data_IF_840943950082
#
_entry.id   IF_840943950082
#
_cell.length_a   1.000
_cell.length_b   1.000
_cell.length_c   1.000
_cell.angle_alpha   90.00
_cell.angle_beta   90.00
_cell.angle_gamma   90.00
#
_symmetry.space_group_name_H-M   'P 1'
#
loop_
_entity.id
_entity.type
_entity.pdbx_description
1 polymer ?
#
# COMPACT_ATOMS: atom_id res chain seq x y z
N UNK A 1 101.21 -24.36 -76.23
CA UNK A 1 101.83 -25.01 -74.54
C UNK A 1 101.16 -24.74 -73.66
N UNK A 2 100.99 -25.97 -73.16
CA UNK A 2 99.67 -26.03 -72.71
C UNK A 2 98.37 -26.18 -73.39
N UNK A 3 97.35 -26.97 -72.71
CA UNK A 3 97.83 -28.39 -72.09
C UNK A 3 96.21 -29.47 -72.58
N UNK A 4 96.21 -30.45 -73.22
CA UNK A 4 95.36 -31.03 -74.14
C UNK A 4 95.44 -32.35 -73.13
N UNK A 5 95.07 -32.44 -71.98
CA UNK A 5 95.23 -33.31 -70.89
C UNK A 5 93.86 -34.18 -71.37
N UNK A 6 94.07 -34.85 -71.66
CA UNK A 6 93.01 -36.09 -72.43
C UNK A 6 93.49 -37.18 -70.85
N UNK A 7 92.38 -36.93 -70.00
CA UNK A 7 92.57 -37.82 -68.86
C UNK A 7 91.63 -39.35 -68.87
N UNK A 8 92.90 -40.05 -69.12
CA UNK A 8 92.75 -41.36 -68.93
C UNK A 8 92.57 -42.03 -68.43
N UNK A 9 91.11 -42.45 -67.66
CA UNK A 9 90.78 -42.33 -66.02
C UNK A 9 90.49 -43.95 -66.11
N UNK A 10 91.60 -44.44 -65.91
CA UNK A 10 91.89 -45.96 -65.47
C UNK A 10 90.42 -46.48 -64.53
N UNK A 11 89.82 -47.66 -65.45
CA UNK A 11 88.87 -48.40 -64.11
C UNK A 11 89.31 -49.41 -64.14
N UNK A 12 90.42 -49.11 -62.31
CA UNK A 12 90.37 -50.82 -61.45
C UNK A 12 89.27 -51.26 -61.36
N UNK A 13 88.87 -52.65 -61.74
CA UNK A 13 87.83 -53.31 -61.57
C UNK A 13 87.63 -53.74 -59.70
N UNK A 14 86.54 -53.40 -59.59
CA UNK A 14 85.80 -53.55 -58.12
C UNK A 14 84.64 -54.33 -57.55
N UNK A 15 85.45 -55.59 -57.28
CA UNK A 15 84.49 -56.98 -57.43
C UNK A 15 83.16 -56.89 -56.38
N UNK A 16 82.42 -56.87 -56.60
CA UNK A 16 81.56 -56.36 -55.30
C UNK A 16 79.82 -57.24 -55.96
N UNK A 17 79.85 -58.60 -55.31
CA UNK A 17 78.80 -59.20 -55.70
C UNK A 17 77.60 -59.13 -54.99
N UNK A 18 76.29 -59.15 -55.53
CA UNK A 18 75.35 -59.24 -54.37
C UNK A 18 74.51 -60.43 -53.89
N UNK A 19 73.38 -60.82 -53.08
CA UNK A 19 72.74 -61.71 -52.62
C UNK A 19 71.39 -61.41 -53.66
N UNK A 20 71.24 -60.16 -54.47
CA UNK A 20 70.24 -60.57 -55.42
C UNK A 20 70.00 -61.27 -56.71
N UNK A 21 70.00 -62.90 -56.42
CA UNK A 21 70.54 -64.40 -57.44
C UNK A 21 69.92 -63.49 -58.94
N UNK A 22 69.29 -63.00 -59.38
CA UNK A 22 68.88 -62.43 -60.51
C UNK A 22 69.88 -61.08 -61.16
N UNK A 23 70.66 -60.34 -60.28
CA UNK A 23 72.07 -59.96 -60.96
C UNK A 23 73.11 -60.65 -61.05
N UNK A 24 73.48 -61.38 -60.02
CA UNK A 24 74.76 -62.34 -60.07
C UNK A 24 75.35 -62.90 -61.70
N UNK A 25 74.76 -63.54 -62.81
CA UNK A 25 75.01 -63.60 -63.90
C UNK A 25 75.53 -62.15 -64.90
N UNK A 26 75.13 -61.11 -64.23
CA UNK A 26 75.39 -59.60 -64.85
C UNK A 26 76.36 -59.35 -63.92
N UNK A 27 76.98 -59.47 -62.89
CA UNK A 27 77.96 -59.20 -61.79
C UNK A 27 79.16 -59.85 -62.43
N UNK A 28 79.40 -60.87 -62.79
CA UNK A 28 80.20 -61.65 -63.77
C UNK A 28 80.24 -61.24 -64.90
N UNK A 29 79.47 -60.79 -65.28
CA UNK A 29 79.92 -60.33 -66.88
C UNK A 29 80.54 -58.86 -66.81
N UNK A 30 80.01 -57.83 -65.29
CA UNK A 30 80.73 -56.65 -65.69
C UNK A 30 81.97 -56.84 -65.31
N UNK A 31 82.09 -57.66 -64.23
CA UNK A 31 83.74 -58.69 -63.93
C UNK A 31 84.72 -58.48 -65.07
N UNK A 32 83.94 -59.75 -65.99
CA UNK A 32 84.05 -60.01 -67.36
C UNK A 32 84.81 -58.38 -68.06
N UNK A 33 83.92 -57.61 -68.57
CA UNK A 33 83.74 -56.58 -69.17
C UNK A 33 84.84 -55.22 -68.38
N UNK A 34 84.89 -55.10 -67.63
CA UNK A 34 85.95 -54.42 -66.92
C UNK A 34 87.37 -55.05 -67.05
N UNK A 35 87.68 -56.47 -66.70
CA UNK A 35 89.15 -56.90 -67.11
C UNK A 35 89.37 -57.43 -68.27
N UNK A 36 88.49 -57.38 -69.10
CA UNK A 36 88.93 -57.05 -70.68
C UNK A 36 89.14 -55.81 -71.44
N UNK A 37 88.91 -54.75 -70.89
CA UNK A 37 88.81 -53.45 -71.46
C UNK A 37 89.19 -52.50 -70.66
N UNK A 38 89.82 -53.08 -69.35
CA UNK A 38 90.80 -52.05 -68.15
C UNK A 38 92.09 -51.52 -68.96
N UNK A 39 92.55 -52.18 -70.24
CA UNK A 39 93.84 -51.61 -70.74
C UNK A 39 93.46 -51.57 -72.26
N UNK A 40 92.62 -51.30 -73.10
CA UNK A 40 92.35 -51.39 -73.83
C UNK A 40 92.24 -49.78 -74.80
N UNK A 41 92.68 -49.36 -75.53
CA UNK A 41 93.75 -48.27 -75.99
C UNK A 41 93.33 -48.58 -77.61
N UNK A 42 92.00 -47.38 -77.98
CA UNK A 42 90.90 -47.35 -78.95
C UNK A 42 91.25 -46.61 -79.83
N UNK A 43 91.99 -46.07 -80.70
CA UNK A 43 92.70 -45.09 -81.76
C UNK A 43 91.29 -45.11 -82.82
N UNK A 44 90.07 -44.30 -82.54
CA UNK A 44 89.00 -44.46 -83.31
C UNK A 44 89.44 -43.16 -84.76
N UNK A 45 90.28 -42.68 -85.11
CA UNK A 45 90.81 -42.10 -86.22
C UNK A 45 90.98 -42.93 -87.33
N UNK A 46 91.66 -44.78 -87.42
CA UNK A 46 91.72 -45.80 -88.07
C UNK A 46 90.34 -46.03 -87.97
N UNK A 47 90.39 -46.87 -89.26
CA UNK A 47 88.95 -47.96 -90.05
C UNK A 47 88.74 -48.69 -89.27
N UNK A 48 89.92 -49.62 -88.42
CA UNK A 48 89.84 -50.82 -87.58
C UNK A 48 89.73 -50.21 -86.04
N UNK A 49 90.36 -49.35 -85.62
CA UNK A 49 90.06 -48.49 -84.30
C UNK A 49 88.57 -48.53 -84.25
N UNK A 50 87.96 -48.13 -84.82
CA UNK A 50 86.44 -47.29 -85.02
C UNK A 50 85.22 -48.97 -85.55
N UNK A 51 85.91 -49.73 -86.13
CA UNK A 51 84.95 -50.90 -85.71
C UNK A 51 85.24 -51.88 -84.08
N UNK A 52 86.79 -51.53 -83.87
CA UNK A 52 86.94 -52.46 -82.50
C UNK A 52 85.99 -51.52 -82.07
N UNK A 53 86.14 -50.38 -81.39
CA UNK A 53 84.92 -49.26 -81.03
C UNK A 53 83.78 -49.44 -80.58
N UNK A 54 83.05 -50.15 -81.94
CA UNK A 54 81.75 -50.42 -81.95
C UNK A 54 81.47 -51.25 -81.52
N UNK A 55 82.02 -52.35 -81.91
CA UNK A 55 81.52 -53.53 -80.96
C UNK A 55 81.75 -53.61 -79.61
N UNK A 56 83.04 -53.08 -79.11
CA UNK A 56 82.92 -52.94 -77.14
C UNK A 56 82.18 -52.39 -76.91
N UNK A 57 81.24 -51.32 -77.56
CA UNK A 57 80.34 -50.46 -77.24
C UNK A 57 79.28 -51.27 -77.40
N UNK A 58 78.95 -52.74 -77.92
CA UNK A 58 78.12 -53.28 -78.45
C UNK A 58 77.66 -54.18 -77.14
N UNK A 59 78.84 -55.07 -76.54
CA UNK A 59 78.87 -55.76 -75.60
C UNK A 59 78.73 -55.34 -74.20
N UNK A 60 79.24 -54.15 -74.16
CA UNK A 60 78.75 -53.11 -72.77
C UNK A 60 77.44 -53.18 -72.70
N UNK A 61 76.87 -52.52 -73.74
CA UNK A 61 75.32 -51.38 -74.13
C UNK A 61 74.50 -52.44 -73.54
N UNK A 62 74.73 -54.23 -74.65
CA UNK A 62 74.12 -55.21 -74.48
C UNK A 62 73.68 -55.62 -72.80
N UNK A 63 74.91 -55.95 -72.26
CA UNK A 63 75.07 -56.15 -70.68
C UNK A 63 74.11 -55.43 -70.26
N UNK A 64 74.41 -54.04 -70.25
CA UNK A 64 73.27 -52.84 -69.46
C UNK A 64 72.11 -53.12 -69.97
N UNK A 65 71.64 -53.43 -71.47
CA UNK A 65 70.42 -53.62 -71.66
C UNK A 65 69.55 -54.90 -70.97
N UNK A 66 70.68 -55.88 -70.60
CA UNK A 66 70.29 -57.12 -69.86
C UNK A 66 69.81 -57.11 -68.18
N UNK A 67 70.32 -55.61 -67.44
CA UNK A 67 70.55 -54.91 -66.70
C UNK A 67 68.90 -54.45 -66.53
N UNK A 68 68.77 -53.99 -67.08
CA UNK A 68 67.37 -53.19 -67.25
C UNK A 68 66.19 -53.59 -67.77
N UNK A 69 66.62 -54.82 -68.51
CA UNK A 69 65.62 -56.21 -68.22
C UNK A 69 65.40 -56.80 -67.21
N UNK A 70 66.15 -57.37 -66.83
CA UNK A 70 66.47 -58.37 -65.18
C UNK A 70 65.99 -57.18 -64.33
N UNK A 71 65.89 -55.87 -64.12
CA UNK A 71 65.14 -54.95 -63.43
C UNK A 71 63.82 -54.95 -63.44
N UNK A 72 63.48 -54.60 -64.92
CA UNK A 72 61.60 -54.79 -64.91
C UNK A 72 61.37 -55.91 -64.44
N UNK A 73 61.98 -57.21 -65.01
CA UNK A 73 61.16 -58.52 -64.85
C UNK A 73 61.30 -58.69 -63.52
N UNK A 74 62.43 -58.58 -62.64
CA UNK A 74 62.55 -58.74 -61.15
C UNK A 74 61.14 -58.45 -60.18
N UNK A 75 61.37 -57.01 -60.48
CA UNK A 75 59.94 -56.20 -59.43
C UNK A 75 58.87 -56.44 -60.36
N UNK A 76 58.17 -57.12 -61.21
CA UNK A 76 57.11 -57.74 -61.67
C UNK A 76 56.29 -58.41 -60.48
N UNK A 77 56.86 -59.81 -59.12
CA UNK A 77 55.95 -60.08 -58.34
C UNK A 77 55.86 -59.15 -57.42
N UNK A 78 57.02 -58.52 -56.68
CA UNK A 78 56.56 -57.37 -55.95
C UNK A 78 55.79 -56.59 -56.14
N UNK A 79 55.52 -55.80 -57.60
CA UNK A 79 54.24 -54.67 -57.04
C UNK A 79 53.31 -55.48 -57.68
N UNK A 80 52.68 -57.04 -58.39
CA UNK A 80 51.75 -57.70 -58.12
C UNK A 80 51.34 -57.77 -56.97
N UNK A 81 52.37 -57.84 -55.77
CA UNK A 81 52.28 -58.36 -54.50
C UNK A 81 51.60 -56.97 -53.94
N UNK A 82 52.15 -56.11 -53.94
CA UNK A 82 51.40 -54.87 -53.25
C UNK A 82 50.19 -54.25 -53.84
N UNK A 83 49.69 -54.71 -55.31
CA UNK A 83 47.93 -54.56 -56.19
C UNK A 83 47.79 -55.34 -55.23
N UNK A 84 48.12 -56.68 -54.75
CA UNK A 84 46.74 -57.99 -54.52
C UNK A 84 46.36 -57.35 -52.69
N UNK A 85 47.70 -56.97 -52.17
CA UNK A 85 47.37 -56.46 -50.81
C UNK A 85 46.36 -55.58 -50.35
N UNK A 86 46.73 -54.37 -51.51
CA UNK A 86 45.35 -53.29 -51.76
C UNK A 86 44.39 -53.72 -51.98
N UNK A 87 44.33 -54.28 -53.10
CA UNK A 87 42.90 -54.73 -53.28
C UNK A 87 42.43 -55.51 -52.42
N UNK A 88 43.08 -56.33 -51.33
CA UNK A 88 42.37 -57.01 -50.24
C UNK A 88 42.25 -56.17 -48.58
N UNK A 89 43.06 -54.57 -49.04
CA UNK A 89 42.52 -53.72 -47.62
C UNK A 89 41.45 -53.10 -48.11
N UNK A 90 41.22 -52.89 -49.30
CA UNK A 90 40.11 -51.94 -50.40
C UNK A 90 38.69 -53.03 -49.62
N UNK A 91 39.01 -54.69 -50.13
CA UNK A 91 37.95 -55.71 -50.07
C UNK A 91 37.27 -55.52 -48.37
N UNK A 92 38.29 -56.01 -47.44
CA UNK A 92 38.44 -55.60 -46.15
C UNK A 92 37.41 -54.16 -45.51
N UNK A 93 37.79 -52.82 -45.53
CA UNK A 93 37.02 -51.93 -45.72
C UNK A 93 35.37 -51.56 -45.86
N UNK A 94 35.54 -52.53 -47.71
CA UNK A 94 33.95 -52.18 -48.46
C UNK A 94 33.28 -53.23 -47.24
N UNK A 95 33.42 -54.72 -47.12
CA UNK A 95 33.00 -55.71 -46.20
C UNK A 95 32.67 -55.31 -44.91
N UNK A 96 33.54 -54.69 -44.37
CA UNK A 96 33.32 -54.16 -43.26
C UNK A 96 32.54 -52.98 -42.61
N UNK A 97 32.34 -51.93 -43.39
CA UNK A 97 31.23 -51.12 -43.80
C UNK A 97 29.95 -51.74 -44.02
N UNK A 98 29.97 -52.34 -45.30
CA UNK A 98 28.52 -53.07 -45.10
C UNK A 98 28.22 -54.14 -44.74
N UNK A 99 28.78 -54.93 -43.70
CA UNK A 99 28.76 -55.47 -42.00
C UNK A 99 27.96 -54.48 -41.18
N UNK A 100 28.93 -52.94 -40.61
CA UNK A 100 28.13 -52.45 -39.92
C UNK A 100 26.82 -51.84 -40.38
N UNK A 101 26.68 -51.25 -41.95
CA UNK A 101 25.19 -51.05 -42.50
C UNK A 101 24.23 -51.85 -41.68
N UNK A 102 24.21 -53.21 -42.32
CA UNK A 102 23.30 -54.34 -42.22
C UNK A 102 22.94 -54.56 -40.25
N UNK A 103 24.27 -54.15 -39.76
CA UNK A 103 23.86 -54.36 -38.65
C UNK A 103 23.16 -53.41 -37.74
N UNK A 104 22.86 -51.80 -38.21
CA UNK A 104 22.61 -50.73 -38.21
C UNK A 104 20.93 -50.69 -38.54
N UNK A 105 20.76 -51.64 -39.52
CA UNK A 105 19.45 -51.71 -40.45
C UNK A 105 18.49 -52.82 -39.45
N UNK A 106 19.30 -53.41 -38.41
CA UNK A 106 19.13 -54.12 -37.40
C UNK A 106 18.09 -53.85 -36.48
N UNK A 107 19.28 -52.98 -35.94
CA UNK A 107 19.36 -51.63 -34.47
C UNK A 107 18.22 -51.05 -34.61
N UNK A 108 18.27 -49.70 -35.84
CA UNK A 108 17.11 -48.60 -35.96
C UNK A 108 15.80 -49.25 -35.67
N UNK A 109 15.08 -50.09 -36.69
CA UNK A 109 13.86 -50.31 -35.86
C UNK A 109 13.56 -50.55 -34.51
N UNK A 110 14.60 -51.71 -33.77
CA UNK A 110 14.54 -51.64 -32.30
C UNK A 110 14.43 -50.66 -31.53
N UNK A 111 15.46 -49.62 -31.42
CA UNK A 111 15.75 -48.26 -31.43
C UNK A 111 14.53 -47.56 -31.26
N UNK A 112 13.72 -47.29 -32.51
CA UNK A 112 12.49 -46.83 -32.64
C UNK A 112 11.67 -47.29 -31.74
N UNK A 113 11.43 -48.65 -31.74
CA UNK A 113 10.32 -49.22 -30.65
C UNK A 113 10.35 -48.79 -29.52
N UNK A 114 12.34 -49.13 -28.59
CA UNK A 114 12.34 -48.36 -27.34
C UNK A 114 11.89 -47.52 -27.28
N UNK A 115 12.29 -46.14 -28.17
CA UNK A 115 12.13 -45.00 -27.81
C UNK A 115 10.81 -44.68 -27.91
N UNK A 116 9.65 -45.26 -28.87
CA UNK A 116 7.80 -45.22 -28.61
C UNK A 116 7.11 -45.86 -27.27
N UNK A 117 7.71 -46.75 -27.25
CA UNK A 117 7.48 -47.28 -26.04
C UNK A 117 7.70 -46.49 -24.86
N UNK A 118 8.84 -46.02 -23.97
CA UNK A 118 9.42 -44.94 -23.27
C UNK A 118 8.54 -43.72 -23.33
N UNK A 119 8.52 -43.15 -24.70
CA UNK A 119 7.56 -42.15 -24.95
C UNK A 119 6.50 -42.60 -24.27
N UNK A 120 5.94 -43.60 -24.73
CA UNK A 120 3.99 -43.61 -24.37
C UNK A 120 4.28 -43.92 -22.72
N UNK A 121 5.36 -44.81 -22.49
CA UNK A 121 4.94 -44.56 -20.55
C UNK A 121 5.27 -43.30 -20.22
N UNK A 122 6.11 -42.61 -20.47
CA UNK A 122 6.49 -41.34 -20.07
C UNK A 122 4.93 -39.85 -20.31
N UNK A 123 4.37 -40.31 -21.61
CA UNK A 123 3.52 -39.82 -21.49
C UNK A 123 2.09 -40.13 -20.91
N UNK A 124 2.15 -41.27 -20.45
CA UNK A 124 0.72 -42.31 -19.80
C UNK A 124 1.50 -41.79 -18.34
N UNK A 125 2.30 -41.88 -17.67
CA UNK A 125 2.74 -40.96 -16.27
C UNK A 125 2.96 -39.61 -16.06
N UNK A 126 2.61 -38.74 -16.91
CA UNK A 126 2.64 -37.28 -17.24
C UNK A 126 1.33 -36.74 -17.04
N UNK A 127 0.27 -38.02 -17.57
CA UNK A 127 -1.07 -37.91 -17.62
C UNK A 127 -1.82 -38.01 -16.06
N UNK A 128 -1.05 -39.39 -15.61
CA UNK A 128 -1.44 -39.41 -14.33
C UNK A 128 -1.17 -39.03 -13.38
N UNK A 129 0.17 -38.08 -13.27
CA UNK A 129 0.83 -36.99 -12.56
C UNK A 129 0.07 -35.76 -12.32
N UNK A 130 -0.42 -35.65 -13.80
CA UNK A 130 -1.54 -34.45 -13.87
C UNK A 130 -2.93 -34.50 -13.35
N UNK A 131 -3.42 -35.75 -13.63
CA UNK A 131 -5.40 -35.84 -12.91
C UNK A 131 -4.84 -36.23 -11.68
N UNK A 132 -3.75 -36.40 -11.07
CA UNK A 132 -3.78 -36.61 -9.73
C UNK A 132 -3.20 -35.06 -9.14
N UNK A 133 -2.58 -34.51 -9.88
CA UNK A 133 -2.11 -33.24 -9.09
C UNK A 133 -3.55 -32.64 -9.24
N UNK A 134 -4.37 -32.68 -10.55
CA UNK A 134 -5.63 -31.68 -10.41
C UNK A 134 -6.70 -32.28 -9.60
N UNK A 135 -6.84 -33.81 -8.96
CA UNK A 135 -7.82 -34.18 -8.06
C UNK A 135 -7.22 -33.56 -6.98
N UNK A 136 -5.86 -33.32 -6.44
CA UNK A 136 -5.56 -33.26 -5.15
C UNK A 136 -5.34 -31.54 -5.11
N UNK A 137 -5.55 -30.73 -5.89
CA UNK A 137 -5.46 -29.32 -6.12
C UNK A 137 -7.11 -29.23 -5.54
N UNK A 138 -7.80 -29.73 -6.28
CA UNK A 138 -9.53 -29.41 -6.22
C UNK A 138 -9.86 -29.54 -4.66
N UNK A 139 -9.31 -30.72 -4.47
CA UNK A 139 -9.76 -30.94 -2.65
C UNK A 139 -9.20 -29.70 -1.92
N UNK A 140 -8.06 -29.42 -2.26
CA UNK A 140 -7.03 -28.53 -1.16
C UNK A 140 -8.21 -26.67 -1.31
N UNK A 141 -8.42 -26.81 -2.44
CA UNK A 141 -9.38 -25.72 -2.66
C UNK A 141 -10.22 -26.02 -1.73
N UNK A 142 -11.30 -26.89 -1.99
CA UNK A 142 -12.36 -27.42 -1.16
C UNK A 142 -12.15 -26.71 0.34
N UNK A 143 -10.94 -27.58 0.92
CA UNK A 143 -10.20 -27.55 2.90
C UNK A 143 -9.84 -25.77 2.75
N UNK A 144 -9.04 -25.07 2.11
CA UNK A 144 -8.75 -23.65 1.80
C UNK A 144 -10.28 -22.88 1.91
N UNK A 145 -11.12 -23.29 0.99
CA UNK A 145 -12.43 -22.28 1.47
C UNK A 145 -13.10 -22.58 2.36
N UNK A 146 -12.67 -23.64 3.65
CA UNK A 146 -12.80 -22.96 4.83
C UNK A 146 -12.31 -22.10 5.98
N UNK A 147 -11.03 -22.43 5.23
CA UNK A 147 -10.19 -21.37 6.10
C UNK A 147 -9.83 -20.10 6.13
N UNK A 148 -10.58 -19.46 4.80
CA UNK A 148 -10.99 -18.66 4.70
C UNK A 148 -12.17 -17.69 4.87
N UNK A 149 -13.27 -18.85 5.37
CA UNK A 149 -14.54 -18.17 5.34
C UNK A 149 -14.79 -17.03 6.72
N UNK A 150 -14.16 -17.47 7.24
CA UNK A 150 -14.32 -16.25 8.84
C UNK A 150 -13.80 -14.46 8.32
N UNK A 151 -12.31 -14.49 7.72
CA UNK A 151 -11.83 -13.35 7.21
C UNK A 151 -13.22 -12.87 6.13
N UNK A 152 -13.14 -13.67 5.13
CA UNK A 152 -15.13 -13.00 4.13
C UNK A 152 -15.94 -12.27 4.94
N UNK A 153 -16.22 -12.90 6.47
CA UNK A 153 -17.22 -12.26 7.12
C UNK A 153 -17.28 -11.60 7.95
N UNK A 154 -15.51 -10.96 8.51
CA UNK A 154 -15.10 -10.42 9.82
C UNK A 154 -16.05 -8.89 9.78
N UNK A 155 -16.56 -8.09 8.51
CA UNK A 155 -17.25 -7.22 8.59
C UNK A 155 -18.62 -7.32 8.11
N UNK A 156 -19.23 -8.31 8.50
CA UNK A 156 -20.87 -8.75 7.72
C UNK A 156 -21.45 -8.12 9.19
N UNK A 157 -22.84 -8.60 9.54
CA UNK A 157 -24.06 -8.59 10.43
C UNK A 157 -23.77 -10.00 11.13
N UNK A 158 -24.18 -9.72 12.64
CA UNK A 158 -24.66 -11.06 12.79
C UNK A 158 -25.53 -11.97 12.14
N UNK A 159 -26.47 -11.65 11.87
CA UNK A 159 -27.07 -12.31 11.11
C UNK A 159 -26.50 -13.38 9.71
N UNK A 160 -25.81 -12.36 8.74
CA UNK A 160 -25.10 -12.81 8.08
C UNK A 160 -24.11 -14.28 8.36
N UNK A 161 -23.14 -13.83 9.33
CA UNK A 161 -22.03 -14.42 9.91
C UNK A 161 -22.81 -15.57 11.02
N UNK A 162 -23.99 -16.03 11.26
CA UNK A 162 -24.81 -16.81 11.47
C UNK A 162 -25.27 -18.00 10.35
N UNK A 163 -25.41 -16.90 9.00
CA UNK A 163 -26.59 -17.71 8.30
C UNK A 163 -25.01 -18.83 7.26
N UNK A 164 -23.86 -18.19 6.90
CA UNK A 164 -22.92 -18.94 6.99
C UNK A 164 -22.06 -19.85 7.82
N UNK A 165 -22.35 -19.87 8.87
CA UNK A 165 -21.77 -20.55 10.28
C UNK A 165 -22.85 -21.88 10.29
N UNK A 166 -24.02 -21.41 9.94
CA UNK A 166 -25.16 -22.49 9.70
C UNK A 166 -24.65 -23.62 8.31
N UNK A 167 -24.17 -22.79 7.36
CA UNK A 167 -23.84 -23.49 6.18
C UNK A 167 -22.33 -24.41 6.24
N UNK A 168 -21.77 -23.84 6.86
CA UNK A 168 -20.48 -24.43 7.23
C UNK A 168 -20.75 -25.92 8.35
N UNK A 169 -21.66 -25.37 9.15
CA UNK A 169 -22.05 -26.66 10.07
C UNK A 169 -22.82 -28.22 9.25
N UNK A 170 -23.81 -27.58 8.20
CA UNK A 170 -24.38 -28.45 7.10
C UNK A 170 -22.77 -29.32 6.42
N UNK A 171 -22.03 -28.16 6.57
CA UNK A 171 -20.91 -29.13 5.02
C UNK A 171 -20.82 -30.58 5.75
N UNK A 172 -20.91 -31.46 5.14
CA UNK A 172 -20.44 -33.45 5.35
C UNK A 172 -18.58 -33.12 4.44
N UNK A 173 -18.31 -33.56 5.17
CA UNK A 173 -16.67 -33.97 4.75
C UNK A 173 -17.27 -35.53 4.24
N UNK A 174 -17.21 -36.38 3.06
CA UNK A 174 -17.38 -37.23 2.78
C UNK A 174 -15.76 -37.96 2.30
N UNK A 175 -15.83 -39.09 2.59
CA UNK A 175 -14.58 -39.77 2.01
C UNK A 175 -14.68 -39.68 0.69
N UNK A 176 -15.01 -39.87 0.08
CA UNK A 176 -15.60 -40.11 -1.54
C UNK A 176 -14.89 -38.68 -1.87
N UNK A 177 -15.62 -37.69 -1.41
CA UNK A 177 -15.33 -36.23 -2.01
C UNK A 177 -13.58 -35.68 -1.55
N UNK A 178 -13.16 -36.32 -0.36
CA UNK A 178 -12.14 -35.48 -0.16
C UNK A 178 -11.25 -36.77 -0.01
N UNK A 179 -10.86 -38.05 -0.03
CA UNK A 179 -10.29 -38.73 -0.26
C UNK A 179 -9.42 -39.24 0.90
N UNK A 180 -7.72 -39.11 1.21
CA UNK A 180 -6.94 -38.74 1.65
C UNK A 180 -7.24 -37.72 3.19
N UNK A 181 -7.53 -36.54 2.14
CA UNK A 181 -7.58 -35.50 2.94
C UNK A 181 -9.20 -35.30 4.11
N UNK A 182 -9.44 -36.27 4.02
CA UNK A 182 -10.99 -36.14 5.05
C UNK A 182 -10.61 -35.75 6.30
N UNK A 183 -9.37 -36.04 6.75
CA UNK A 183 -9.39 -35.55 8.16
C UNK A 183 -8.85 -34.30 8.52
N UNK A 184 -8.08 -33.68 7.20
CA UNK A 184 -7.66 -32.60 7.16
C UNK A 184 -8.99 -31.21 6.93
N UNK A 185 -9.97 -31.91 5.79
CA UNK A 185 -11.17 -30.82 5.54
C UNK A 185 -11.84 -30.90 6.73
N UNK A 186 -12.21 -32.07 7.66
CA UNK A 186 -13.04 -32.14 9.06
C UNK A 186 -12.12 -31.03 9.97
N UNK A 187 -10.69 -30.78 10.16
CA UNK A 187 -10.09 -30.30 10.99
C UNK A 187 -10.20 -28.39 10.50
N UNK A 188 -10.46 -28.44 8.91
CA UNK A 188 -10.58 -27.20 8.53
C UNK A 188 -11.97 -26.67 8.34
N UNK A 189 -12.73 -27.28 8.34
CA UNK A 189 -14.37 -26.97 8.71
C UNK A 189 -14.33 -26.88 10.27
N UNK A 190 -14.10 -27.51 10.81
CA UNK A 190 -13.68 -27.44 12.78
C UNK A 190 -13.58 -25.99 13.45
N UNK A 191 -12.84 -26.17 12.93
CA UNK A 191 -11.48 -24.50 13.21
C UNK A 191 -12.58 -23.15 12.12
N UNK A 192 -13.13 -23.44 11.35
CA UNK A 192 -13.65 -22.43 10.74
C UNK A 192 -15.04 -22.36 10.83
N UNK A 193 -15.94 -23.10 11.91
CA UNK A 193 -16.90 -22.83 12.98
C UNK A 193 -16.56 -22.46 14.01
N UNK A 194 -15.30 -22.71 14.78
CA UNK A 194 -15.16 -21.80 15.96
C UNK A 194 -14.99 -20.50 15.81
N UNK A 195 -14.20 -19.89 14.54
CA UNK A 195 -14.12 -19.06 13.96
C UNK A 195 -15.05 -17.96 13.82
N UNK A 196 -16.53 -18.44 12.83
CA UNK A 196 -17.64 -17.87 12.78
C UNK A 196 -17.86 -18.09 13.89
N UNK A 197 -18.35 -19.03 15.21
CA UNK A 197 -19.15 -18.64 16.30
C UNK A 197 -18.39 -17.90 17.31
N UNK A 198 -17.22 -17.27 17.35
CA UNK A 198 -16.24 -16.09 17.73
C UNK A 198 -16.42 -15.02 17.01
N UNK A 199 -16.88 -14.77 15.45
CA UNK A 199 -17.07 -13.33 14.92
C UNK A 199 -18.59 -13.69 15.42
N UNK A 200 -19.23 -13.99 15.13
CA UNK A 200 -21.25 -13.87 15.45
C UNK A 200 -21.30 -13.82 16.47
N UNK A 201 -20.48 -13.90 17.80
CA UNK A 201 -20.62 -13.03 19.21
C UNK A 201 -20.25 -11.71 18.99
N UNK A 202 -19.39 -11.54 18.69
CA UNK A 202 -18.51 -10.41 18.39
C UNK A 202 -19.26 -9.15 17.61
N UNK A 203 -20.05 -9.88 16.85
CA UNK A 203 -21.12 -8.92 15.28
C UNK A 203 -22.32 -8.74 16.68
N UNK A 204 -22.74 -10.07 17.38
CA UNK A 204 -24.14 -9.03 18.08
C UNK A 204 -23.48 -8.37 19.31
N UNK A 205 -22.62 -8.50 20.20
CA UNK A 205 -22.17 -7.58 20.90
C UNK A 205 -21.65 -5.97 20.04
N UNK A 206 -21.35 -5.93 19.03
CA UNK A 206 -21.62 -5.00 18.59
C UNK A 206 -22.76 -3.95 18.03
N UNK A 207 -23.95 -5.16 17.52
CA UNK A 207 -25.08 -4.55 16.88
C UNK A 207 -25.77 -4.05 18.69
N UNK A 208 -25.55 -4.83 19.26
CA UNK A 208 -26.60 -4.34 20.85
C UNK A 208 -26.27 -3.52 21.01
N UNK A 209 -24.84 -3.32 21.62
CA UNK A 209 -23.84 -2.04 21.67
C UNK A 209 -24.40 -0.66 21.13
N UNK A 210 -24.46 -0.61 19.75
CA UNK A 210 -25.14 0.24 18.52
C UNK A 210 -26.46 0.45 19.12
N UNK A 211 -27.38 -0.78 19.16
CA UNK A 211 -28.60 -0.11 19.53
C UNK A 211 -28.80 0.00 20.94
N UNK A 212 -28.32 0.15 21.45
CA UNK A 212 -28.04 0.76 23.17
C UNK A 212 -27.62 2.06 23.26
N UNK A 213 -26.77 2.49 22.03
CA UNK A 213 -26.46 3.70 21.89
C UNK A 213 -27.82 5.04 21.15
N UNK A 214 -27.75 3.98 19.71
CA UNK A 214 -29.06 4.91 19.09
C UNK A 214 -30.15 5.08 20.42
N UNK A 215 -30.46 3.97 21.57
CA UNK A 215 -31.60 4.05 22.20
C UNK A 215 -31.72 5.54 23.43
N UNK A 216 -30.22 5.26 23.80
CA UNK A 216 -29.41 6.75 24.79
C UNK A 216 -29.87 7.98 24.12
N UNK A 217 -29.43 7.90 22.65
CA UNK A 217 -29.12 9.45 21.66
C UNK A 217 -30.89 9.81 21.92
N UNK A 218 -31.43 8.48 21.49
CA UNK A 218 -33.33 9.24 21.36
C UNK A 218 -33.59 10.02 22.51
N UNK A 219 -33.44 9.42 23.74
CA UNK A 219 -33.96 9.77 25.39
C UNK A 219 -33.67 10.71 25.57
N UNK A 220 -32.07 11.16 25.37
CA UNK A 220 -31.30 12.35 25.58
C UNK A 220 -31.55 13.39 24.48
N UNK A 221 -32.20 13.08 23.20
CA UNK A 221 -33.57 13.88 22.74
C UNK A 221 -34.37 14.88 23.19
N UNK A 222 -35.27 13.67 23.67
CA UNK A 222 -36.24 14.14 24.72
C UNK A 222 -36.40 14.59 25.29
N UNK A 223 -35.48 14.31 26.25
CA UNK A 223 -34.97 15.20 27.42
C UNK A 223 -34.68 16.76 26.80
N UNK A 224 -34.00 16.33 25.74
CA UNK A 224 -33.81 18.10 24.97
C UNK A 224 -35.13 18.84 25.04
N UNK A 225 -35.74 17.78 24.19
CA UNK A 225 -37.08 18.76 23.41
C UNK A 225 -38.27 19.14 25.04
N UNK A 226 -38.25 17.89 25.59
CA UNK A 226 -38.76 18.35 27.09
C UNK A 226 -38.57 19.45 27.88
N UNK A 227 -36.98 19.62 27.89
CA UNK A 227 -36.53 20.91 28.38
C UNK A 227 -36.85 22.25 27.77
N UNK A 228 -36.37 21.95 26.64
CA UNK A 228 -36.91 23.60 25.15
C UNK A 228 -38.17 23.92 25.31
N UNK A 229 -39.39 22.80 25.24
CA UNK A 229 -40.70 23.24 25.86
C UNK A 229 -40.90 23.72 27.06
N UNK A 230 -40.12 23.15 28.31
CA UNK A 230 -40.58 23.55 29.42
C UNK A 230 -39.81 25.13 29.52
N UNK A 231 -38.02 25.25 29.12
CA UNK A 231 -38.11 26.64 28.92
C UNK A 231 -38.86 27.73 28.37
N UNK A 232 -39.43 27.16 27.32
CA UNK A 232 -40.52 28.37 26.51
C UNK A 232 -41.80 28.63 27.08
N UNK A 233 -42.22 27.43 28.07
CA UNK A 233 -43.59 27.68 29.02
C UNK A 233 -42.93 28.50 29.81
N UNK A 234 -42.12 28.65 30.67
CA UNK A 234 -41.18 29.79 31.69
C UNK A 234 -40.96 30.91 31.38
N UNK A 235 -40.83 31.03 30.10
CA UNK A 235 -40.41 32.23 29.51
C UNK A 235 -41.88 32.85 28.85
N UNK A 236 -42.82 32.39 28.22
CA UNK A 236 -44.31 32.69 27.94
C UNK A 236 -44.91 33.04 29.53
N UNK A 237 -44.59 32.44 30.94
CA UNK A 237 -45.15 32.27 32.19
C UNK A 237 -44.70 33.52 32.53
N UNK A 238 -43.67 34.26 32.15
CA UNK A 238 -42.64 35.46 32.45
C UNK A 238 -42.65 36.74 31.92
N UNK A 239 -43.36 36.48 30.64
CA UNK A 239 -43.74 37.54 29.86
C UNK A 239 -45.23 37.68 29.85
N UNK A 240 -46.35 36.80 30.50
CA UNK A 240 -47.45 36.89 31.33
C UNK A 240 -47.77 38.00 32.20
N UNK A 241 -46.87 37.14 33.31
CA UNK A 241 -46.90 38.12 34.52
C UNK A 241 -46.05 39.61 34.01
N UNK A 242 -44.95 39.57 33.56
CA UNK A 242 -44.70 40.84 32.99
C UNK A 242 -45.26 42.34 32.70
N UNK A 243 -46.44 41.69 31.58
CA UNK A 243 -47.75 42.32 31.18
C UNK A 243 -48.84 42.21 32.43
N UNK A 244 -49.42 41.61 33.15
CA UNK A 244 -49.95 41.70 33.95
C UNK A 244 -49.34 42.67 35.12
N UNK A 245 -47.93 42.72 35.43
CA UNK A 245 -47.50 43.94 36.20
C UNK A 245 -47.23 44.94 35.25
N UNK A 246 -47.04 45.13 34.39
CA UNK A 246 -47.74 46.23 33.42
C UNK A 246 -48.91 46.72 33.30
N UNK A 247 -49.94 46.11 33.60
CA UNK A 247 -51.24 46.36 33.42
C UNK A 247 -51.70 47.23 34.93
N UNK A 248 -51.32 46.67 35.69
CA UNK A 248 -51.41 46.97 37.06
C UNK A 248 -50.75 47.90 37.61
N UNK A 249 -49.19 48.35 36.96
CA UNK A 249 -48.85 49.16 37.29
C UNK A 249 -49.31 50.49 36.25
N UNK A 250 -49.62 50.12 35.44
CA UNK A 250 -50.49 51.25 34.47
C UNK A 250 -51.99 51.61 34.93
N UNK A 251 -52.53 50.76 35.70
CA UNK A 251 -53.93 51.21 35.96
C UNK A 251 -53.80 51.97 37.66
N UNK A 252 -52.50 51.31 38.75
CA UNK A 252 -51.83 52.49 39.26
C UNK A 252 -51.58 53.93 39.16
N UNK A 253 -51.40 54.43 37.48
CA UNK A 253 -51.19 55.29 36.87
C UNK A 253 -52.05 56.16 36.53
N UNK A 254 -52.96 55.44 36.20
CA UNK A 254 -53.87 55.90 35.60
C UNK A 254 -55.34 56.57 36.88
N UNK A 255 -55.48 55.43 37.37
CA UNK A 255 -55.82 55.89 39.14
C UNK A 255 -55.29 57.31 39.86
N UNK A 256 -53.65 57.37 39.85
CA UNK A 256 -53.01 58.39 40.54
C UNK A 256 -53.57 59.32 39.60
N UNK A 257 -53.25 59.32 38.55
CA UNK A 257 -54.06 60.81 37.74
C UNK A 257 -55.24 60.85 37.67
N UNK A 258 -56.26 60.16 37.81
CA UNK A 258 -57.72 60.58 38.42
C UNK A 258 -57.66 60.93 39.45
N UNK A 259 -57.22 60.39 40.34
CA UNK A 259 -56.84 61.30 42.20
C UNK A 259 -56.08 62.39 41.70
N UNK A 260 -55.22 62.70 41.36
CA UNK A 260 -54.96 64.12 41.04
C UNK A 260 -56.08 65.25 40.01
N UNK A 261 -56.60 64.72 39.22
CA UNK A 261 -57.57 65.67 38.67
C UNK A 261 -58.94 65.62 39.31
N UNK A 262 -59.41 64.71 40.36
CA UNK A 262 -60.59 64.92 41.03
C UNK A 262 -59.88 66.09 42.24
N UNK A 263 -58.33 66.12 42.84
CA UNK A 263 -58.07 66.68 43.72
C UNK A 263 -57.82 68.16 43.40
N UNK A 264 -57.33 68.10 41.86
CA UNK A 264 -57.11 69.73 40.85
C UNK A 264 -58.86 70.21 41.09
N UNK A 265 -59.78 69.28 40.46
CA UNK A 265 -61.00 69.84 40.30
C UNK A 265 -61.65 70.12 41.95
N UNK A 266 -61.25 69.67 43.14
CA UNK A 266 -61.36 69.75 44.29
C UNK A 266 -61.26 70.97 44.57
N UNK A 267 -59.84 71.21 44.28
CA UNK A 267 -59.37 72.72 44.68
C UNK A 267 -59.49 73.69 43.61
N UNK A 268 -60.32 73.54 42.73
CA UNK A 268 -60.63 74.49 41.94
C UNK A 268 -62.26 75.19 42.97
N UNK A 269 -62.98 74.10 42.43
CA UNK A 269 -64.28 74.20 43.36
C UNK A 269 -63.99 74.84 44.59
N UNK A 270 -62.78 74.49 45.26
CA UNK A 270 -62.70 75.48 46.45
C UNK A 270 -62.18 76.95 46.80
N UNK A 271 -61.37 76.97 45.43
CA UNK A 271 -60.87 78.30 45.38
C UNK A 271 -62.20 79.13 44.56
N UNK A 272 -62.92 78.64 43.95
CA UNK A 272 -64.23 79.23 43.48
C UNK A 272 -65.31 80.11 44.85
N UNK A 273 -65.33 78.40 45.67
CA UNK A 273 -66.01 78.85 46.68
C UNK A 273 -65.77 79.98 47.92
N UNK A 274 -63.93 80.13 47.74
CA UNK A 274 -63.36 80.92 48.41
C UNK A 274 -63.49 82.44 48.09
N UNK A 275 -63.37 82.66 46.14
CA UNK A 275 -63.60 84.03 45.71
C UNK A 275 -65.48 84.20 45.69
N UNK A 276 -66.12 83.45 45.32
CA UNK A 276 -67.58 83.71 46.23
C UNK A 276 -67.85 84.21 48.04
N UNK A 277 -67.12 83.07 48.37
CA UNK A 277 -67.37 83.99 49.60
C UNK A 277 -66.46 85.31 49.78
N UNK A 278 -65.44 85.62 49.49
CA UNK A 278 -64.96 86.61 49.60
C UNK A 278 -65.93 87.55 48.83
N UNK A 279 -66.26 87.41 47.55
CA UNK A 279 -66.91 88.32 46.33
C UNK A 279 -68.21 88.73 47.48
N UNK A 280 -68.85 87.75 48.49
CA UNK A 280 -70.14 88.16 49.22
C UNK A 280 -69.60 88.99 50.27
N UNK A 281 -68.48 88.29 50.99
CA UNK A 281 -67.79 89.27 52.05
C UNK A 281 -67.21 90.53 51.20
N UNK A 282 -66.55 91.10 50.27
CA UNK A 282 -66.46 92.29 49.70
C UNK A 282 -67.56 93.12 49.49
N UNK A 283 -69.39 92.25 49.35
CA UNK A 283 -70.16 92.94 48.99
C UNK A 283 -70.97 93.56 50.35
N UNK A 284 -70.51 92.45 51.22
CA UNK A 284 -71.50 92.91 52.74
C UNK A 284 -70.82 93.83 53.22
N UNK A 285 -69.36 94.21 53.16
CA UNK A 285 -68.31 94.91 53.12
C UNK A 285 -68.51 96.41 53.24
N UNK A 286 -68.79 96.36 51.50
CA UNK A 286 -69.19 97.56 50.55
C UNK A 286 -69.96 97.64 51.15
N UNK A 287 -71.43 97.17 51.87
CA UNK A 287 -72.36 97.70 52.23
C UNK A 287 -72.50 98.07 53.50
N UNK A 288 -71.62 97.92 54.15
CA UNK A 288 -71.01 98.34 55.84
C UNK A 288 -70.46 99.16 55.60
N UNK A 289 -69.69 99.45 54.30
CA UNK A 289 -69.06 100.64 54.40
C UNK A 289 -69.45 101.33 53.72
N UNK A 290 -70.77 101.23 52.70
CA UNK A 290 -71.49 103.01 52.50
C UNK A 290 -72.43 103.01 53.60
N UNK A 291 -72.79 101.98 54.47
CA UNK A 291 -74.07 102.16 55.69
C UNK A 291 -72.84 103.27 56.56
N UNK A 292 -71.40 102.94 56.84
CA UNK A 292 -70.62 103.71 57.47
C UNK A 292 -70.40 104.68 56.88
N UNK A 293 -70.30 105.12 55.89
CA UNK A 293 -70.15 106.54 55.13
C UNK A 293 -71.25 107.39 55.53
N UNK A 294 -72.51 106.46 54.61
CA UNK A 294 -73.61 107.59 54.91
C UNK A 294 -73.76 107.69 56.37
N UNK A 295 -74.09 107.00 57.44
CA UNK A 295 -73.74 106.82 58.73
C UNK A 295 -72.25 108.73 58.95
N UNK A 296 -71.29 108.30 58.37
CA UNK A 296 -69.98 109.17 58.77
C UNK A 296 -70.32 110.25 57.87
N UNK A 297 -71.15 110.60 57.12
CA UNK A 297 -72.11 112.14 56.07
C UNK A 297 -72.70 112.53 57.27
N UNK A 298 -73.68 111.90 58.12
CA UNK A 298 -74.54 112.04 59.24
C UNK A 298 -73.44 112.90 60.00
N UNK A 299 -72.89 112.15 60.56
CA UNK A 299 -71.96 112.14 61.98
C UNK A 299 -70.99 113.30 61.66
N UNK A 300 -70.18 113.60 60.16
CA UNK A 300 -69.33 114.61 60.09
C UNK A 300 -69.47 116.13 59.57
N UNK A 301 -70.89 115.90 59.39
CA UNK A 301 -71.61 117.02 59.51
C UNK A 301 -71.84 117.21 61.27
N UNK A 302 -71.65 116.72 61.60
CA UNK A 302 -72.29 116.52 63.87
C UNK A 302 -71.31 116.76 65.02
N UNK A 303 -69.69 116.93 64.06
CA UNK A 303 -68.85 117.85 65.04
C UNK A 303 -67.64 116.44 64.84
N UNK A 304 -66.29 117.13 65.80
CA UNK A 304 -65.34 116.22 65.25
C UNK A 304 -65.32 116.21 66.89
N UNK A 305 -63.60 115.63 67.64
CA UNK A 305 -62.88 114.98 66.83
C UNK A 305 -62.18 113.72 67.83
N UNK A 306 -60.81 113.28 67.58
CA UNK A 306 -60.42 112.62 68.96
C UNK A 306 -59.83 110.95 69.11
N UNK A 307 -59.29 110.55 69.28
CA UNK A 307 -58.41 108.83 69.31
C UNK A 307 -58.81 108.23 70.58
N UNK A 308 -58.62 106.59 70.96
CA UNK A 308 -57.31 106.28 71.58
C UNK A 308 -57.55 104.62 71.54
N UNK A 309 -56.36 104.30 71.58
CA UNK A 309 -55.92 103.28 72.00
C UNK A 309 -56.85 101.57 72.93
N UNK A 310 -56.09 100.62 73.24
CA UNK A 310 -55.22 99.71 73.55
C UNK A 310 -55.75 98.44 73.62
N UNK A 311 -54.69 97.75 73.06
CA UNK A 311 -54.28 96.27 73.61
C UNK A 311 -55.10 95.13 73.23
N UNK A 312 -55.20 93.78 73.52
CA UNK A 312 -54.25 92.53 74.35
C UNK A 312 -53.73 91.28 73.96
N UNK A 313 -52.74 90.71 73.86
CA UNK A 313 -52.17 89.02 74.04
C UNK A 313 -53.43 87.76 73.35
N UNK A 314 -52.86 86.78 73.75
CA UNK A 314 -51.06 85.90 73.99
C UNK A 314 -51.15 84.39 73.19
N UNK A 315 -49.73 84.11 73.50
CA UNK A 315 -49.88 82.54 73.36
C UNK A 315 -49.62 82.00 72.07
N UNK A 316 -49.01 80.46 71.92
CA UNK A 316 -48.17 79.63 72.21
C UNK A 316 -47.44 78.53 71.56
N UNK A 317 -46.52 78.11 72.03
CA UNK A 317 -46.56 76.53 71.29
C UNK A 317 -46.29 76.08 70.11
N UNK A 318 -45.31 74.84 69.56
CA UNK A 318 -44.39 74.02 70.31
C UNK A 318 -43.78 73.21 69.04
N UNK A 319 -42.42 73.10 69.19
CA UNK A 319 -41.69 72.01 68.72
C UNK A 319 -40.55 71.08 68.88
N UNK A 320 -40.21 69.80 68.38
CA UNK A 320 -38.95 69.16 68.10
C UNK A 320 -39.50 67.49 68.95
N UNK A 321 -38.54 66.59 68.18
CA UNK A 321 -37.73 66.03 67.23
C UNK A 321 -37.63 65.55 66.71
N UNK A 322 -37.76 64.14 65.38
CA UNK A 322 -36.59 63.01 65.99
C UNK A 322 -36.49 62.56 64.79
N UNK A 323 -35.13 61.65 64.19
CA UNK A 323 -34.19 61.21 64.34
C UNK A 323 -33.23 61.00 63.45
N UNK A 324 -31.64 60.42 63.62
CA UNK A 324 -30.83 60.17 62.17
C UNK A 324 -30.76 58.60 62.43
N UNK A 325 -30.17 57.93 61.36
CA UNK A 325 -29.94 56.56 61.28
C UNK A 325 -28.22 56.47 61.03
N UNK A 326 -27.39 56.01 61.37
CA UNK A 326 -25.79 55.55 61.25
C UNK A 326 -25.75 54.22 60.45
N UNK A 327 -24.56 54.36 59.41
CA UNK A 327 -23.82 53.34 58.79
C UNK A 327 -23.72 51.62 59.03
N UNK A 328 -22.90 51.05 58.31
CA UNK A 328 -22.06 50.81 57.54
C UNK A 328 -21.96 50.20 56.35
N UNK A 329 -20.86 50.17 55.04
CA UNK A 329 -19.90 49.91 55.07
C UNK A 329 -19.51 48.38 55.03
N UNK A 330 -19.18 47.18 54.69
CA UNK A 330 -17.94 47.88 53.32
C UNK A 330 -17.63 46.20 52.03
N UNK A 331 -16.90 46.22 51.33
CA UNK A 331 -16.15 45.11 50.64
C UNK A 331 -16.86 43.92 50.67
N UNK A 332 -16.46 42.62 49.14
CA UNK A 332 -15.97 42.79 47.96
C UNK A 332 -15.64 41.24 47.52
N UNK A 333 -15.16 41.17 46.26
CA UNK A 333 -14.72 40.02 45.51
C UNK A 333 -15.44 38.55 45.57
N UNK A 334 -15.40 37.99 44.58
CA UNK A 334 -14.87 38.15 43.51
C UNK A 334 -15.48 37.50 42.42
N UNK A 335 -15.19 38.11 40.73
CA UNK A 335 -15.57 37.11 39.22
C UNK A 335 -14.92 36.01 39.13
N UNK A 336 -14.74 34.96 39.17
CA UNK A 336 -14.55 33.81 38.58
C UNK A 336 -14.95 33.39 36.94
N UNK A 337 -14.79 33.22 36.08
CA UNK A 337 -15.48 32.89 35.06
C UNK A 337 -14.79 32.66 33.89
N UNK A 338 -13.29 31.84 33.72
CA UNK A 338 -12.80 31.19 32.49
C UNK A 338 -11.74 30.31 33.39
N UNK A 339 -11.04 29.38 32.06
CA UNK A 339 -11.82 28.63 30.83
C UNK A 339 -11.79 27.41 30.87
N UNK A 340 -11.87 26.79 30.00
CA UNK A 340 -12.28 25.10 29.84
C UNK A 340 -11.06 24.62 29.61
N UNK A 341 -10.16 24.05 30.76
CA UNK A 341 -8.85 23.13 30.16
C UNK A 341 -8.83 21.45 30.94
N UNK A 342 -8.33 20.98 30.39
CA UNK A 342 -8.02 19.60 30.90
C UNK A 342 -7.00 19.54 31.89
N UNK A 343 -6.94 18.40 32.78
CA UNK A 343 -5.88 18.27 33.93
C UNK A 343 -4.70 17.93 33.05
N UNK A 344 -3.72 18.30 33.88
CA UNK A 344 -1.91 18.04 33.16
C UNK A 344 -1.81 16.77 33.20
N UNK A 345 -2.54 15.74 33.96
CA UNK A 345 -2.52 14.22 33.98
C UNK A 345 -3.31 13.80 32.94
N UNK A 346 -4.47 14.30 32.39
CA UNK A 346 -5.07 13.52 31.66
C UNK A 346 -4.30 13.88 30.27
N UNK A 347 -4.21 15.23 29.87
CA UNK A 347 -3.18 16.05 28.77
C UNK A 347 -2.42 14.90 28.34
N UNK A 348 -1.07 14.35 29.43
CA UNK A 348 -0.25 13.03 29.85
C UNK A 348 -0.83 11.66 29.33
N UNK A 349 -2.26 11.65 29.66
CA UNK A 349 -2.65 10.25 29.48
C UNK A 349 -3.06 10.12 28.19
N UNK A 350 -3.14 11.42 27.17
CA UNK A 350 -3.51 11.52 25.99
C UNK A 350 -2.49 11.07 24.99
N UNK A 351 -1.60 12.10 25.89
CA UNK A 351 -0.18 11.75 25.04
C UNK A 351 0.57 10.54 25.05
N UNK A 352 0.46 9.73 25.98
CA UNK A 352 0.98 8.46 26.21
C UNK A 352 0.34 7.45 25.17
N UNK A 353 -1.09 7.47 25.49
CA UNK A 353 -2.28 6.54 24.75
C UNK A 353 -1.74 6.83 23.44
N UNK A 354 -1.39 7.99 22.82
CA UNK A 354 -1.80 8.74 21.15
C UNK A 354 -0.19 8.21 20.40
N UNK A 355 0.61 8.00 21.65
CA UNK A 355 2.09 7.87 20.38
C UNK A 355 2.76 6.13 20.89
N UNK A 356 1.97 5.80 21.61
CA UNK A 356 2.26 4.23 22.37
C UNK A 356 3.76 4.03 23.57
N UNK A 357 3.28 5.51 24.09
CA UNK A 357 4.94 5.49 25.13
C UNK A 357 4.35 5.47 26.56
N UNK A 358 5.22 5.05 27.26
CA UNK A 358 5.35 5.49 29.17
C UNK A 358 4.82 6.74 29.64
N UNK A 359 3.73 7.00 30.65
CA UNK A 359 3.77 7.90 30.72
C UNK A 359 5.10 9.14 31.86
N UNK A 360 5.97 8.42 31.84
CA UNK A 360 6.97 9.48 32.39
C UNK A 360 7.68 10.10 30.96
N UNK A 361 8.00 9.28 29.86
CA UNK A 361 8.17 9.50 28.43
C UNK A 361 7.65 10.39 28.31
N UNK A 362 6.16 10.60 28.07
CA UNK A 362 5.01 11.81 27.70
C UNK A 362 5.28 12.89 28.43
N UNK A 363 5.57 12.74 30.22
CA UNK A 363 6.51 13.97 30.73
C UNK A 363 7.31 14.58 30.40
N UNK A 364 7.94 13.70 30.06
CA UNK A 364 9.19 14.38 29.45
C UNK A 364 9.47 15.08 28.25
N UNK A 365 8.27 14.77 27.21
CA UNK A 365 8.14 15.17 25.80
C UNK A 365 7.34 16.80 25.97
N UNK A 366 6.41 16.20 27.56
CA UNK A 366 5.37 17.93 27.37
C UNK A 366 6.27 18.97 28.20
N UNK A 367 7.27 18.69 29.26
CA UNK A 367 7.98 19.23 29.42
C UNK A 367 9.42 19.89 28.47
N UNK A 368 10.05 18.85 27.49
CA UNK A 368 10.69 19.58 26.27
C UNK A 368 10.23 20.27 25.68
N UNK A 369 9.19 20.54 25.16
CA UNK A 369 8.25 21.33 24.55
C UNK A 369 7.66 22.26 24.38
N UNK A 370 7.94 22.94 25.67
CA UNK A 370 7.51 24.27 26.59
C UNK A 370 7.82 25.56 26.03
N UNK A 371 6.84 26.23 25.88
CA UNK A 371 7.25 27.83 25.86
C UNK A 371 7.13 27.88 27.48
#
# INVERSE_FOLDING_TARGET
MSETADVQKTVTPSVAFTDIAEYRPHEEQIVRLETTYAKLVVDCSTSEGLANAKEVRIDIRDVRYALDKTTKTALIPYQQKVKDAQARVNQVKEFGEALKDRVLAIEAPVDEAIKAEEKRVADAKAERERVEAERVEAIRAKITRFSSVAAAYANRSAADVASILQSVKESVILPEEYSEFEAEGTIARDNAIEQLETLHRSAVEREEAAAKLLAQQKELDELREKQRIADAEAEELRKQRAEEDRKRLKQQQDELDQQRRDIETQQRQQREQQEEQQRQQRERDAQYQRDQEELARLRAQASAPTSVTIAATPLVAEKVEVAPISTDAVTAESDDVTTTAPSVDDIVEVVALGFDVDLDTARAWLRAIRF
#
